data_IF_347778776011
#
_entry.id   IF_347778776011
#
_cell.length_a   1.000
_cell.length_b   1.000
_cell.length_c   1.000
_cell.angle_alpha   90.00
_cell.angle_beta   90.00
_cell.angle_gamma   90.00
#
_symmetry.space_group_name_H-M   'P 1'
#
loop_
_entity.id
_entity.type
_entity.pdbx_description
1 polymer ?
#
# COMPACT_ATOMS: atom_id res chain seq x y z
N UNK A 1 10.91 -35.76 -9.34
CA UNK A 1 10.58 -34.30 -9.28
C UNK A 1 9.20 -34.06 -8.02
N UNK A 2 9.26 -34.51 -7.04
CA UNK A 2 8.27 -34.53 -6.34
C UNK A 2 7.91 -32.74 -5.98
N UNK A 3 6.51 -32.17 -6.16
CA UNK A 3 5.85 -30.80 -5.90
C UNK A 3 4.92 -31.15 -5.30
N UNK A 4 4.70 -31.10 -4.13
CA UNK A 4 3.32 -31.49 -3.01
C UNK A 4 2.66 -30.07 -2.99
N UNK A 5 1.32 -29.94 -3.41
CA UNK A 5 0.45 -29.42 -3.49
C UNK A 5 -0.21 -29.62 -2.24
N UNK A 6 0.58 -29.14 -1.09
CA UNK A 6 -0.34 -29.12 0.22
C UNK A 6 -0.83 -28.00 0.50
N UNK A 7 -1.95 -28.51 0.39
CA UNK A 7 -3.37 -27.71 1.18
C UNK A 7 -2.74 -26.89 2.70
N UNK A 8 -2.63 -25.16 2.31
CA UNK A 8 -2.33 -24.78 3.28
C UNK A 8 -3.12 -25.50 4.42
N UNK A 9 -2.58 -25.09 5.62
CA UNK A 9 -3.07 -25.71 6.91
C UNK A 9 -4.18 -25.15 7.63
N UNK A 10 -5.55 -25.03 8.10
CA UNK A 10 -6.29 -24.58 8.66
C UNK A 10 -5.99 -23.00 9.36
N UNK A 11 -4.67 -23.09 9.78
CA UNK A 11 -4.01 -22.37 11.01
C UNK A 11 -3.53 -21.10 9.91
N UNK A 12 -2.51 -21.80 8.83
CA UNK A 12 -1.62 -21.22 8.00
C UNK A 12 -3.18 -20.27 7.27
N UNK A 13 -4.02 -20.53 6.61
CA UNK A 13 -5.22 -20.14 6.06
C UNK A 13 -5.84 -18.91 6.52
N UNK A 14 -6.18 -19.36 7.73
CA UNK A 14 -6.63 -18.39 8.71
C UNK A 14 -5.47 -16.74 9.33
N UNK A 15 -4.39 -17.61 8.94
CA UNK A 15 -3.79 -16.30 9.13
C UNK A 15 -3.20 -15.61 8.08
N UNK A 16 -2.93 -16.30 6.80
CA UNK A 16 -2.85 -15.59 5.39
C UNK A 16 -4.24 -14.62 5.29
N UNK A 17 -5.07 -15.09 5.77
CA UNK A 17 -6.78 -14.21 6.15
C UNK A 17 -7.07 -13.07 6.99
N UNK A 18 -6.36 -13.38 8.13
CA UNK A 18 -6.09 -12.52 9.01
C UNK A 18 -4.62 -10.72 8.61
N UNK A 19 -4.30 -11.61 7.75
CA UNK A 19 -2.59 -10.72 7.44
C UNK A 19 -3.59 -9.55 6.16
N UNK A 20 -4.53 -10.46 5.30
CA UNK A 20 -5.21 -9.78 4.19
C UNK A 20 -6.06 -8.46 4.65
N UNK A 21 -7.02 -8.99 5.91
CA UNK A 21 -8.37 -7.86 6.66
C UNK A 21 -7.21 -6.88 7.32
N UNK A 22 -5.85 -7.37 7.70
CA UNK A 22 -5.22 -6.21 8.19
C UNK A 22 -4.88 -5.19 7.27
N UNK A 23 -4.23 -5.70 6.34
CA UNK A 23 -3.66 -4.87 4.95
C UNK A 23 -5.14 -3.84 4.75
N UNK A 24 -5.91 -4.75 4.65
CA UNK A 24 -7.07 -3.90 3.80
C UNK A 24 -7.78 -2.65 4.45
N UNK A 25 -6.87 -2.54 5.88
CA UNK A 25 -7.70 -1.73 6.62
C UNK A 25 -6.49 -0.56 6.79
N UNK A 26 -5.49 -0.29 5.98
CA UNK A 26 -4.50 0.75 5.69
C UNK A 26 -5.00 1.42 4.53
N UNK A 27 -4.11 2.40 4.31
CA UNK A 27 -3.95 3.10 2.95
C UNK A 27 -3.97 2.85 2.01
N UNK A 28 -3.00 1.89 1.54
CA UNK A 28 -2.25 1.10 0.92
C UNK A 28 -3.05 -0.13 0.46
N UNK A 29 -3.54 -0.94 1.19
CA UNK A 29 -4.89 -1.84 1.49
C UNK A 29 -6.04 -1.38 0.24
N UNK A 30 -6.15 -0.09 0.93
CA UNK A 30 -7.89 0.70 0.71
C UNK A 30 -7.67 0.93 -0.88
N UNK A 31 -6.04 1.78 -1.29
CA UNK A 31 -5.98 1.93 -2.77
C UNK A 31 -5.67 1.18 -3.37
N UNK A 32 -4.73 -0.07 -2.94
CA UNK A 32 -4.89 -1.19 -4.08
C UNK A 32 -6.43 -1.85 -4.08
N UNK A 33 -6.84 -1.67 -3.32
CA UNK A 33 -8.92 -2.69 -3.85
C UNK A 33 -9.37 -1.75 -4.66
N UNK A 34 -8.88 0.01 -4.79
CA UNK A 34 -9.46 0.59 -6.09
C UNK A 34 -9.06 0.67 -7.34
N UNK A 35 -7.63 -0.19 -7.55
CA UNK A 35 -7.56 -0.61 -8.86
C UNK A 35 -7.92 -1.75 -9.30
N UNK A 36 -7.97 -2.06 -10.63
CA UNK A 36 -8.70 -2.96 -11.74
C UNK A 36 -7.34 -4.21 -11.39
N UNK A 37 -6.46 -3.40 -11.06
CA UNK A 37 -5.06 -4.62 -11.35
C UNK A 37 -4.63 -4.56 -9.98
N UNK A 38 -3.48 -5.54 -9.95
CA UNK A 38 -1.95 -5.44 -8.64
C UNK A 38 -1.53 -4.97 -8.81
N UNK A 39 -0.69 -4.52 -7.72
CA UNK A 39 0.29 -3.43 -7.42
C UNK A 39 1.48 -4.35 -7.83
N UNK A 40 2.64 -4.46 -8.99
CA UNK A 40 3.92 -5.32 -8.46
C UNK A 40 4.55 -4.87 -7.16
N UNK A 41 5.89 -5.87 -7.09
CA UNK A 41 6.25 -5.81 -5.74
C UNK A 41 6.82 -4.74 -5.16
N UNK A 42 7.79 -3.61 -6.55
CA UNK A 42 8.49 -2.57 -6.05
C UNK A 42 7.47 -1.40 -6.26
N UNK A 43 6.16 -1.47 -6.34
CA UNK A 43 5.20 -0.70 -6.21
C UNK A 43 4.46 -0.60 -4.70
N UNK A 44 4.46 -2.14 -4.33
CA UNK A 44 3.88 -1.89 -3.05
C UNK A 44 4.63 -1.93 -1.96
N UNK A 45 6.49 -2.08 -2.28
CA UNK A 45 7.57 -1.52 -1.59
C UNK A 45 7.52 0.01 -1.39
N UNK A 46 7.42 0.98 -2.48
CA UNK A 46 7.54 2.13 -2.20
C UNK A 46 6.27 2.81 -1.91
N UNK A 47 4.85 2.33 -2.00
CA UNK A 47 4.05 2.40 -1.57
C UNK A 47 3.63 2.52 0.16
N UNK A 48 4.32 1.51 0.94
CA UNK A 48 4.77 0.77 1.67
C UNK A 48 5.51 2.34 2.62
N UNK A 49 6.31 1.71 2.06
CA UNK A 49 7.43 3.28 2.49
C UNK A 49 6.57 4.47 2.91
N UNK A 50 5.73 5.11 1.54
CA UNK A 50 5.08 6.30 1.63
C UNK A 50 4.19 6.30 3.01
N UNK A 51 3.24 5.44 3.10
CA UNK A 51 2.63 5.25 4.19
C UNK A 51 3.03 5.45 5.19
N UNK A 52 4.46 5.09 5.32
CA UNK A 52 5.52 4.59 6.81
C UNK A 52 5.73 6.14 6.89
N UNK A 53 5.56 7.31 5.81
CA UNK A 53 5.92 8.79 6.06
C UNK A 53 7.59 9.06 5.50
N UNK A 54 7.96 7.82 4.77
CA UNK A 54 9.39 7.97 4.51
C UNK A 54 9.24 8.42 3.19
N UNK A 55 10.73 8.85 2.86
CA UNK A 55 10.83 9.46 1.17
C UNK A 55 11.06 8.17 0.85
N UNK A 56 10.94 8.37 -0.99
CA UNK A 56 11.08 7.04 -2.09
C UNK A 56 11.58 7.94 -3.14
N UNK A 57 12.33 7.04 -3.64
CA UNK A 57 13.28 7.12 -5.05
C UNK A 57 13.14 5.80 -5.71
N UNK A 58 11.98 5.73 -6.77
CA UNK A 58 12.12 4.22 -7.81
C UNK A 58 12.81 4.43 -9.10
N UNK A 59 13.50 3.82 -9.14
CA UNK A 59 14.20 3.80 -11.02
C UNK A 59 13.96 2.38 -11.16
N UNK A 60 12.62 2.71 -12.64
CA UNK A 60 12.30 1.72 -13.13
C UNK A 60 12.02 2.28 -14.22
N UNK A 61 11.81 1.07 -15.38
CA UNK A 61 11.54 1.66 -17.01
C UNK A 61 10.49 2.24 -16.86
N UNK A 62 10.73 3.17 -18.10
CA UNK A 62 9.21 3.55 -18.95
C UNK A 62 8.68 2.44 -19.38
N UNK A 63 6.94 2.78 -19.03
CA UNK A 63 5.81 1.56 -19.22
C UNK A 63 5.86 0.28 -18.03
N UNK A 64 6.98 0.64 -17.22
CA UNK A 64 6.38 -0.23 -15.45
C UNK A 64 5.67 0.13 -14.67
N UNK A 65 4.66 1.09 -14.94
CA UNK A 65 3.68 1.38 -13.92
C UNK A 65 4.25 2.27 -12.89
N UNK A 66 5.76 3.32 -12.70
CA UNK A 66 5.97 4.21 -11.67
C UNK A 66 5.24 5.21 -10.97
N UNK A 67 4.74 5.27 -12.06
CA UNK A 67 3.50 6.44 -11.81
C UNK A 67 2.51 6.35 -11.13
N UNK A 68 2.30 4.64 -10.68
CA UNK A 68 1.00 4.44 -9.40
C UNK A 68 1.86 4.67 -7.93
N UNK A 69 3.37 5.01 -7.88
CA UNK A 69 3.47 5.68 -6.61
C UNK A 69 3.24 7.06 -6.43
N UNK A 70 3.45 7.56 -7.67
CA UNK A 70 3.14 9.07 -7.63
C UNK A 70 1.71 9.42 -7.08
N UNK A 71 0.63 8.49 -7.52
CA UNK A 71 -0.36 8.64 -7.63
C UNK A 71 -0.93 7.93 -6.04
N UNK A 72 -0.63 7.35 -5.49
CA UNK A 72 -0.65 6.91 -4.28
C UNK A 72 0.09 7.94 -3.24
N UNK A 73 1.48 8.76 -3.41
CA UNK A 73 1.47 9.70 -2.24
C UNK A 73 0.86 10.86 -2.59
N UNK A 74 0.02 11.17 -4.00
CA UNK A 74 -1.02 12.23 -3.88
C UNK A 74 -2.55 11.76 -2.93
N UNK A 75 -2.54 10.43 -2.95
CA UNK A 75 -3.82 9.76 -2.26
C UNK A 75 -3.49 9.99 -1.04
N UNK A 76 -2.32 9.62 -0.62
CA UNK A 76 -1.78 9.77 0.77
C UNK A 76 -1.90 10.96 1.29
N UNK A 77 -1.30 12.30 0.54
CA UNK A 77 -1.53 13.12 0.80
C UNK A 77 -3.06 13.70 1.17
N UNK A 78 -3.70 13.85 0.11
CA UNK A 78 -5.27 14.13 0.75
C UNK A 78 -6.05 13.52 1.26
N UNK A 79 -5.78 12.23 1.74
CA UNK A 79 -6.17 11.63 2.78
C UNK A 79 -5.82 12.08 4.21
N UNK A 80 -4.53 12.97 4.44
CA UNK A 80 -4.07 12.95 5.76
C UNK A 80 -3.78 14.51 5.72
N UNK A 81 -4.41 15.00 4.46
CA UNK A 81 -4.91 16.38 4.35
C UNK A 81 -5.95 16.64 5.00
N UNK A 82 -7.22 16.03 4.56
CA UNK A 82 -8.91 16.22 4.89
C UNK A 82 -8.71 15.81 6.48
N UNK A 83 -7.69 14.90 6.86
CA UNK A 83 -7.49 14.53 8.52
C UNK A 83 -7.02 15.81 9.38
N UNK A 84 -6.09 16.89 8.72
CA UNK A 84 -5.49 18.03 9.60
C UNK A 84 -6.38 19.06 9.36
N UNK A 85 -7.38 19.36 8.82
CA UNK A 85 -8.00 20.74 9.03
C UNK A 85 -7.95 22.02 10.66
N UNK A 86 -7.42 20.78 11.80
CA UNK A 86 -8.16 21.72 12.75
C UNK A 86 -6.58 22.23 13.24
N UNK A 87 -5.56 22.26 13.01
CA UNK A 87 -4.62 23.69 13.31
C UNK A 87 -4.62 24.65 12.86
N UNK A 88 -5.49 25.36 13.44
CA UNK A 88 -5.33 27.10 13.05
C UNK A 88 -4.07 27.09 14.05
N UNK A 89 -2.86 27.43 12.77
CA UNK A 89 -1.72 28.60 13.94
C UNK A 89 -2.19 29.65 14.40
N UNK A 90 -2.66 29.39 15.62
CA UNK A 90 -2.78 30.28 16.75
C UNK A 90 -0.96 30.92 17.04
N UNK A 91 -0.79 31.98 16.15
CA UNK A 91 0.27 33.54 16.57
C UNK A 91 -0.30 34.09 16.77
N UNK A 92 -0.27 34.41 18.37
CA UNK A 92 -0.15 35.96 18.79
C UNK A 92 0.73 36.77 18.07
#
# INVERSE_FOLDING_TARGET
>A
MSSNSGALSPSEAFQAAAQRSAESKTYLGTFAQSLEFELDPFQRDACRSLQEGKGVLVAAPTGAGKTIVGEFAIYLALERGSRRSTRRRSKR
#
